data_IF_941758201685
#
_entry.id   IF_941758201685
#
_cell.length_a   1.000
_cell.length_b   1.000
_cell.length_c   1.000
_cell.angle_alpha   90.00
_cell.angle_beta   90.00
_cell.angle_gamma   90.00
#
_symmetry.space_group_name_H-M   'P 1'
#
loop_
_entity.id
_entity.type
_entity.pdbx_description
1 polymer ?
2 non-polymer ?
3 non-polymer ?
4 water ?
#
# COMPACT_ATOMS: atom_id res chain seq x y z
N UNK A 9 -18.45 15.86 19.09
CA UNK A 9 -17.75 15.94 17.77
C UNK A 9 -16.51 16.89 17.69
N UNK A 10 -16.04 17.48 18.82
CA UNK A 10 -15.18 18.66 18.57
C UNK A 10 -13.82 18.28 17.99
N UNK A 11 -13.33 19.04 17.01
CA UNK A 11 -12.06 18.73 16.35
C UNK A 11 -10.92 18.87 17.32
N UNK A 12 -10.02 17.88 17.37
CA UNK A 12 -8.76 17.95 18.12
C UNK A 12 -7.67 17.99 17.07
N UNK A 13 -7.04 19.14 16.92
CA UNK A 13 -6.06 19.31 15.86
C UNK A 13 -4.71 18.75 16.28
N UNK A 14 -4.18 17.86 15.43
CA UNK A 14 -2.78 17.50 15.44
C UNK A 14 -2.26 17.97 14.11
N UNK A 15 -1.47 19.03 14.11
CA UNK A 15 -0.97 19.64 12.89
C UNK A 15 -0.32 18.69 11.89
N UNK A 16 0.65 17.93 12.39
CA UNK A 16 1.46 17.08 11.55
C UNK A 16 1.65 15.70 12.21
N UNK A 17 0.95 14.68 11.70
CA UNK A 17 1.05 13.35 12.31
C UNK A 17 2.31 12.60 11.97
N UNK A 18 3.13 13.15 11.08
CA UNK A 18 4.43 12.59 10.71
C UNK A 18 5.65 13.25 11.42
N UNK A 19 5.41 14.29 12.20
CA UNK A 19 6.52 15.03 12.87
C UNK A 19 7.33 14.05 13.71
N UNK A 20 8.64 14.01 13.48
CA UNK A 20 9.56 13.12 14.20
C UNK A 20 9.49 13.22 15.72
N UNK A 21 9.24 14.42 16.26
CA UNK A 21 9.09 14.59 17.72
C UNK A 21 7.85 13.85 18.19
N UNK A 22 6.77 14.00 17.45
CA UNK A 22 5.51 13.38 17.82
C UNK A 22 5.63 11.87 17.80
N UNK A 23 6.25 11.32 16.77
CA UNK A 23 6.44 9.87 16.66
C UNK A 23 7.24 9.35 17.86
N UNK A 24 8.31 10.07 18.19
CA UNK A 24 9.07 9.79 19.40
C UNK A 24 8.18 9.82 20.66
N UNK A 25 7.37 10.86 20.84
CA UNK A 25 6.47 10.98 22.02
C UNK A 25 5.48 9.81 22.09
N UNK A 26 4.90 9.46 20.94
CA UNK A 26 3.92 8.35 20.86
C UNK A 26 4.54 7.00 21.18
N UNK A 27 5.70 6.70 20.59
CA UNK A 27 6.34 5.42 20.84
C UNK A 27 6.93 5.28 22.26
N UNK A 28 7.26 6.41 22.89
CA UNK A 28 7.72 6.44 24.28
C UNK A 28 6.58 6.19 25.25
N UNK A 29 5.40 6.73 24.95
CA UNK A 29 4.23 6.56 25.79
C UNK A 29 3.56 5.20 25.78
N UNK A 30 4.05 4.24 24.97
CA UNK A 30 3.39 2.92 24.87
C UNK A 30 3.64 2.06 26.10
N UNK A 31 2.60 1.38 26.59
CA UNK A 31 2.70 0.45 27.70
C UNK A 31 3.39 -0.85 27.32
N UNK A 32 3.15 -1.32 26.09
CA UNK A 32 3.90 -2.43 25.52
C UNK A 32 4.84 -1.86 24.45
N UNK A 33 6.09 -1.49 24.84
CA UNK A 33 7.03 -1.00 23.84
C UNK A 33 7.42 -2.03 22.77
N UNK A 34 7.86 -1.53 21.60
CA UNK A 34 8.20 -2.39 20.46
C UNK A 34 9.32 -3.39 20.80
N UNK A 35 10.29 -2.94 21.62
CA UNK A 35 11.40 -3.78 22.10
C UNK A 35 10.95 -5.00 22.92
N UNK A 36 9.82 -4.85 23.60
CA UNK A 36 9.20 -5.95 24.35
C UNK A 36 8.39 -6.93 23.49
N UNK A 37 8.15 -6.62 22.21
CA UNK A 37 7.44 -7.58 21.34
C UNK A 37 8.26 -8.86 21.23
N UNK A 38 7.59 -10.04 21.22
CA UNK A 38 8.34 -11.31 21.10
C UNK A 38 9.34 -11.42 19.93
N UNK A 39 8.98 -10.89 18.75
CA UNK A 39 9.85 -11.01 17.56
C UNK A 39 10.70 -9.76 17.28
N UNK A 40 10.93 -8.93 18.29
CA UNK A 40 11.90 -7.81 18.24
C UNK A 40 13.23 -8.27 18.89
N UNK A 41 14.35 -7.96 18.23
CA UNK A 41 15.69 -8.34 18.69
C UNK A 41 16.55 -7.09 18.70
N UNK A 42 17.20 -6.81 19.83
CA UNK A 42 18.09 -5.68 19.96
C UNK A 42 19.52 -6.19 19.96
N UNK A 43 20.36 -5.56 19.14
CA UNK A 43 21.75 -5.95 19.00
C UNK A 43 22.62 -4.77 19.40
N UNK A 44 23.69 -5.04 20.16
CA UNK A 44 24.63 -4.00 20.62
C UNK A 44 25.82 -3.90 19.69
N UNK A 45 25.51 -3.61 18.43
CA UNK A 45 26.47 -3.29 17.39
C UNK A 45 25.76 -2.49 16.31
N UNK A 46 26.54 -1.91 15.42
CA UNK A 46 26.01 -1.15 14.29
C UNK A 46 25.44 -2.09 13.23
N UNK A 47 24.73 -1.49 12.28
CA UNK A 47 24.06 -2.21 11.22
C UNK A 47 25.17 -2.79 10.36
N UNK A 48 25.11 -4.11 10.05
CA UNK A 48 26.15 -4.66 9.16
C UNK A 48 26.03 -4.07 7.75
N UNK A 49 27.07 -4.26 6.95
CA UNK A 49 27.02 -3.85 5.55
C UNK A 49 26.03 -4.76 4.82
N UNK A 50 25.02 -4.16 4.20
CA UNK A 50 23.98 -4.88 3.48
C UNK A 50 24.00 -4.37 2.06
N UNK A 51 24.57 -5.17 1.14
CA UNK A 51 24.61 -4.81 -0.28
C UNK A 51 24.46 -6.04 -1.18
N UNK A 52 23.94 -5.83 -2.40
CA UNK A 52 23.72 -6.94 -3.33
C UNK A 52 24.94 -7.85 -3.54
N UNK A 53 24.68 -9.15 -3.67
CA UNK A 53 25.65 -10.17 -4.05
C UNK A 53 26.68 -10.53 -2.97
N UNK A 54 26.45 -10.06 -1.74
CA UNK A 54 27.27 -10.43 -0.59
C UNK A 54 26.38 -10.98 0.51
N UNK A 55 26.99 -11.76 1.39
CA UNK A 55 26.37 -12.17 2.63
C UNK A 55 26.53 -11.11 3.71
N UNK A 56 25.72 -11.23 4.74
CA UNK A 56 25.92 -10.54 6.00
C UNK A 56 25.26 -11.40 7.08
N UNK A 57 25.62 -11.16 8.32
CA UNK A 57 25.04 -11.92 9.44
C UNK A 57 23.90 -11.11 10.05
N UNK A 58 22.78 -11.78 10.32
CA UNK A 58 21.64 -11.14 10.97
C UNK A 58 21.38 -11.88 12.26
N UNK A 59 21.90 -11.33 13.36
CA UNK A 59 21.86 -12.00 14.65
C UNK A 59 22.66 -13.29 14.66
N UNK A 60 21.94 -14.41 14.55
CA UNK A 60 22.55 -15.75 14.49
C UNK A 60 22.80 -16.21 13.04
N UNK A 61 21.80 -16.05 12.18
CA UNK A 61 21.88 -16.58 10.81
C UNK A 61 22.73 -15.75 9.88
N UNK A 62 23.04 -16.34 8.72
CA UNK A 62 23.76 -15.68 7.63
C UNK A 62 22.83 -15.49 6.41
N UNK A 63 22.74 -14.25 5.92
CA UNK A 63 21.75 -13.85 4.92
C UNK A 63 22.44 -13.34 3.66
N UNK A 64 22.09 -13.92 2.51
CA UNK A 64 22.62 -13.46 1.22
C UNK A 64 21.68 -12.44 0.60
N UNK A 65 22.21 -11.29 0.19
CA UNK A 65 21.41 -10.19 -0.36
C UNK A 65 21.45 -10.24 -1.89
N UNK A 66 20.29 -10.38 -2.53
CA UNK A 66 20.20 -10.64 -3.98
C UNK A 66 20.23 -9.37 -4.79
N UNK A 67 19.27 -8.50 -4.55
CA UNK A 67 19.19 -7.23 -5.25
C UNK A 67 18.24 -6.26 -4.56
N UNK A 68 18.37 -5.01 -4.99
CA UNK A 68 17.60 -3.91 -4.44
C UNK A 68 16.24 -3.91 -5.07
N UNK A 69 15.21 -3.94 -4.23
CA UNK A 69 13.83 -3.85 -4.71
C UNK A 69 13.32 -2.43 -4.70
N UNK A 70 13.85 -1.59 -3.81
CA UNK A 70 13.45 -0.19 -3.77
C UNK A 70 14.28 0.58 -2.74
N UNK A 71 14.33 1.91 -2.88
CA UNK A 71 14.99 2.76 -1.91
C UNK A 71 14.36 4.11 -1.92
N UNK A 72 14.43 4.78 -0.79
CA UNK A 72 13.74 6.06 -0.66
C UNK A 72 13.81 6.54 0.75
N UNK A 73 14.00 7.85 0.92
CA UNK A 73 14.18 8.45 2.22
C UNK A 73 15.22 7.66 3.00
N UNK A 74 14.86 7.09 4.14
CA UNK A 74 15.83 6.47 5.01
C UNK A 74 15.91 4.95 4.84
N UNK A 75 15.22 4.42 3.83
CA UNK A 75 14.96 2.98 3.71
C UNK A 75 15.53 2.43 2.41
N UNK A 76 16.01 1.20 2.48
CA UNK A 76 16.33 0.39 1.34
C UNK A 76 15.65 -0.96 1.54
N UNK A 77 15.04 -1.46 0.48
CA UNK A 77 14.34 -2.75 0.49
C UNK A 77 15.03 -3.75 -0.42
N UNK A 78 15.35 -4.92 0.13
CA UNK A 78 16.13 -5.97 -0.56
C UNK A 78 15.44 -7.33 -0.61
N UNK A 79 15.66 -8.05 -1.70
CA UNK A 79 15.36 -9.47 -1.76
C UNK A 79 16.55 -10.23 -1.20
N UNK A 80 16.27 -11.31 -0.46
CA UNK A 80 17.32 -12.05 0.23
C UNK A 80 16.94 -13.53 0.50
N UNK A 81 17.96 -14.38 0.72
CA UNK A 81 17.77 -15.81 1.10
C UNK A 81 18.55 -16.17 2.36
N UNK A 82 18.05 -17.15 3.11
CA UNK A 82 18.60 -17.51 4.44
C UNK A 82 19.87 -18.36 4.32
N UNK A 89 18.00 -27.00 4.63
CA UNK A 89 18.76 -27.13 3.40
C UNK A 89 18.13 -26.37 2.23
N UNK A 90 16.81 -26.50 2.09
CA UNK A 90 16.03 -25.75 1.06
C UNK A 90 15.90 -24.29 1.53
N UNK A 91 16.11 -23.35 0.60
CA UNK A 91 16.28 -21.93 0.93
C UNK A 91 15.03 -21.10 0.62
N UNK A 92 14.48 -20.48 1.68
CA UNK A 92 13.31 -19.61 1.54
C UNK A 92 13.73 -18.17 1.20
N UNK A 93 13.23 -17.64 0.09
CA UNK A 93 13.42 -16.22 -0.27
C UNK A 93 12.57 -15.29 0.62
N UNK A 94 13.10 -14.12 0.98
CA UNK A 94 12.35 -13.12 1.72
C UNK A 94 12.84 -11.70 1.43
N UNK A 95 12.26 -10.73 2.15
CA UNK A 95 12.56 -9.32 1.97
C UNK A 95 13.03 -8.70 3.25
N UNK A 96 14.02 -7.83 3.11
CA UNK A 96 14.57 -7.02 4.17
C UNK A 96 14.25 -5.57 3.92
N UNK A 97 13.82 -4.86 4.95
CA UNK A 97 13.69 -3.42 4.84
C UNK A 97 14.63 -2.81 5.86
N UNK A 98 15.63 -2.09 5.37
CA UNK A 98 16.74 -1.59 6.19
C UNK A 98 16.51 -0.10 6.34
N UNK A 99 16.40 0.37 7.58
CA UNK A 99 16.22 1.79 7.83
C UNK A 99 17.37 2.36 8.65
N UNK A 100 17.89 3.49 8.21
CA UNK A 100 18.97 4.21 8.88
C UNK A 100 18.52 5.66 8.93
N UNK A 101 18.16 6.21 10.09
CA UNK A 101 18.17 5.54 11.40
C UNK A 101 17.01 4.55 11.56
N UNK A 102 16.99 3.87 12.71
CA UNK A 102 15.95 2.90 13.06
C UNK A 102 14.51 3.42 12.88
N UNK A 103 13.64 2.64 12.24
CA UNK A 103 12.20 2.97 12.14
C UNK A 103 11.37 1.87 12.80
N UNK A 104 11.27 1.91 14.14
CA UNK A 104 10.32 1.02 14.81
C UNK A 104 8.86 1.36 14.50
N UNK A 105 8.59 2.59 14.06
CA UNK A 105 7.20 2.99 13.73
C UNK A 105 6.49 2.08 12.77
N UNK A 106 7.15 1.67 11.68
CA UNK A 106 6.54 0.73 10.74
C UNK A 106 6.15 -0.59 11.39
N UNK A 107 7.06 -1.11 12.22
CA UNK A 107 6.86 -2.38 12.87
C UNK A 107 5.71 -2.25 13.87
N UNK A 108 5.66 -1.11 14.56
CA UNK A 108 4.56 -0.79 15.46
C UNK A 108 3.20 -0.86 14.74
N UNK A 109 3.09 -0.14 13.63
CA UNK A 109 1.82 -0.10 12.86
C UNK A 109 1.43 -1.48 12.31
N UNK A 110 2.40 -2.15 11.70
CA UNK A 110 2.19 -3.48 11.16
C UNK A 110 1.73 -4.48 12.20
N UNK A 111 2.28 -4.39 13.40
CA UNK A 111 1.85 -5.23 14.53
C UNK A 111 0.41 -4.93 14.94
N UNK A 112 0.08 -3.64 15.09
CA UNK A 112 -1.27 -3.24 15.46
C UNK A 112 -2.30 -3.69 14.41
N UNK A 113 -1.96 -3.44 13.15
CA UNK A 113 -2.81 -3.86 12.05
C UNK A 113 -3.15 -5.36 12.16
N UNK A 114 -2.14 -6.21 12.34
CA UNK A 114 -2.36 -7.65 12.39
C UNK A 114 -3.13 -8.11 13.61
N UNK A 115 -3.00 -7.40 14.73
CA UNK A 115 -3.81 -7.64 15.93
C UNK A 115 -5.26 -7.28 15.71
N UNK A 116 -5.50 -6.20 14.98
CA UNK A 116 -6.86 -5.68 14.85
C UNK A 116 -7.68 -6.30 13.72
N UNK A 117 -6.99 -6.73 12.66
CA UNK A 117 -7.69 -7.20 11.46
C UNK A 117 -8.50 -8.45 11.78
N UNK A 118 -9.65 -8.62 11.15
CA UNK A 118 -10.38 -9.86 11.30
C UNK A 118 -9.53 -10.99 10.70
N UNK A 119 -9.53 -12.18 11.31
CA UNK A 119 -8.71 -13.25 10.76
C UNK A 119 -8.93 -13.52 9.29
N UNK A 120 -10.18 -13.43 8.82
CA UNK A 120 -10.51 -13.66 7.44
C UNK A 120 -9.96 -12.63 6.42
N UNK A 121 -9.37 -11.52 6.90
CA UNK A 121 -8.82 -10.47 6.04
C UNK A 121 -7.31 -10.46 5.99
N UNK A 122 -6.67 -11.22 6.87
CA UNK A 122 -5.22 -11.13 7.04
C UNK A 122 -4.46 -11.59 5.78
N UNK A 123 -5.07 -12.47 4.97
CA UNK A 123 -4.46 -12.92 3.73
C UNK A 123 -4.16 -11.80 2.71
N UNK A 124 -4.86 -10.67 2.83
CA UNK A 124 -4.67 -9.52 1.94
C UNK A 124 -3.43 -8.69 2.27
N UNK A 125 -2.69 -9.07 3.29
CA UNK A 125 -1.55 -8.31 3.77
C UNK A 125 -0.28 -9.18 3.78
N UNK A 126 0.85 -8.51 3.52
CA UNK A 126 2.16 -9.14 3.53
C UNK A 126 2.44 -9.58 4.95
N UNK A 127 2.91 -10.82 5.09
CA UNK A 127 3.39 -11.32 6.40
C UNK A 127 4.72 -10.68 6.80
N UNK A 128 4.92 -10.48 8.10
CA UNK A 128 6.23 -10.05 8.61
C UNK A 128 6.72 -11.01 9.71
N UNK A 129 8.03 -11.02 9.93
CA UNK A 129 8.67 -12.08 10.72
C UNK A 129 9.50 -11.61 11.90
N UNK A 130 10.29 -10.56 11.71
CA UNK A 130 11.10 -10.04 12.82
C UNK A 130 11.55 -8.63 12.55
N UNK A 131 11.80 -7.91 13.63
CA UNK A 131 12.48 -6.65 13.62
C UNK A 131 13.81 -6.85 14.33
N UNK A 132 14.89 -6.34 13.75
CA UNK A 132 16.18 -6.32 14.42
C UNK A 132 16.58 -4.86 14.58
N UNK A 133 16.72 -4.43 15.84
CA UNK A 133 17.13 -3.07 16.16
C UNK A 133 18.63 -3.05 16.48
N UNK A 134 19.39 -2.35 15.64
CA UNK A 134 20.82 -2.11 15.82
C UNK A 134 21.00 -0.66 16.31
N UNK A 135 22.23 -0.29 16.64
CA UNK A 135 22.50 1.04 17.22
C UNK A 135 22.27 2.20 16.24
N UNK A 136 22.48 1.96 14.95
CA UNK A 136 22.34 2.98 13.91
C UNK A 136 21.31 2.62 12.84
N UNK A 137 20.48 1.60 13.09
CA UNK A 137 19.43 1.25 12.13
C UNK A 137 18.57 0.07 12.54
N UNK A 138 17.68 -0.33 11.64
CA UNK A 138 16.82 -1.48 11.85
C UNK A 138 16.69 -2.26 10.58
N UNK A 139 16.46 -3.56 10.70
CA UNK A 139 16.16 -4.42 9.59
C UNK A 139 14.85 -5.11 9.93
N UNK A 140 13.86 -4.97 9.05
CA UNK A 140 12.61 -5.74 9.16
C UNK A 140 12.62 -6.84 8.13
N UNK A 141 12.10 -8.00 8.50
CA UNK A 141 12.05 -9.14 7.62
C UNK A 141 10.59 -9.48 7.27
N UNK A 142 10.33 -9.55 5.97
CA UNK A 142 8.99 -9.71 5.46
C UNK A 142 8.89 -10.76 4.37
N UNK A 143 7.65 -11.08 4.04
CA UNK A 143 7.32 -12.00 2.98
C UNK A 143 7.49 -11.40 1.62
N UNK A 144 8.17 -12.12 0.73
CA UNK A 144 8.41 -11.68 -0.62
C UNK A 144 7.22 -11.86 -1.53
N UNK A 145 6.87 -10.77 -2.21
CA UNK A 145 5.91 -10.77 -3.28
C UNK A 145 6.80 -10.63 -4.50
N UNK A 146 6.96 -11.69 -5.27
CA UNK A 146 8.07 -11.75 -6.24
C UNK A 146 7.76 -11.26 -7.66
N UNK A 147 6.61 -10.62 -7.87
CA UNK A 147 6.24 -10.07 -9.21
C UNK A 147 6.20 -8.56 -9.29
N UNK A 148 6.81 -7.90 -8.32
CA UNK A 148 7.13 -6.48 -8.40
C UNK A 148 5.96 -5.62 -7.97
N UNK A 149 6.04 -4.34 -8.27
CA UNK A 149 5.02 -3.40 -7.84
C UNK A 149 3.95 -3.21 -8.89
N UNK A 150 2.83 -2.66 -8.46
CA UNK A 150 1.79 -2.31 -9.37
C UNK A 150 2.22 -1.21 -10.34
N UNK A 151 3.05 -0.28 -9.86
CA UNK A 151 3.63 0.72 -10.75
C UNK A 151 4.39 0.07 -11.93
N UNK A 152 5.23 -0.91 -11.62
CA UNK A 152 5.98 -1.65 -12.64
C UNK A 152 5.03 -2.33 -13.62
N UNK A 153 3.95 -2.93 -13.10
CA UNK A 153 2.94 -3.60 -13.95
C UNK A 153 2.30 -2.65 -14.93
N UNK A 154 1.84 -1.51 -14.43
CA UNK A 154 1.25 -0.46 -15.26
C UNK A 154 2.21 -0.06 -16.38
N UNK A 155 3.48 0.13 -16.02
CA UNK A 155 4.52 0.48 -16.98
C UNK A 155 4.77 -0.65 -18.00
N UNK A 156 4.61 -1.92 -17.62
CA UNK A 156 4.71 -3.03 -18.57
C UNK A 156 3.66 -2.97 -19.68
N UNK A 157 2.45 -2.47 -19.38
CA UNK A 157 1.44 -2.30 -20.44
C UNK A 157 1.79 -1.25 -21.49
N UNK A 158 2.66 -0.30 -21.16
CA UNK A 158 3.01 0.78 -22.08
C UNK A 158 3.74 0.34 -23.35
N UNK A 159 4.43 -0.80 -23.29
CA UNK A 159 5.11 -1.40 -24.44
C UNK A 159 4.33 -2.60 -24.99
N UNK A 160 2.99 -2.51 -24.96
CA UNK A 160 2.10 -3.44 -25.65
C UNK A 160 1.21 -2.58 -26.54
N UNK A 161 0.54 -3.20 -27.54
CA UNK A 161 -0.42 -2.42 -28.34
C UNK A 161 -1.59 -1.90 -27.51
N UNK A 162 -1.94 -2.64 -26.46
CA UNK A 162 -2.96 -2.24 -25.46
C UNK A 162 -2.67 -0.87 -24.80
N UNK A 163 -1.40 -0.61 -24.47
CA UNK A 163 -0.92 0.66 -23.84
C UNK A 163 -1.22 0.86 -22.32
N UNK A 164 -2.42 0.45 -21.92
CA UNK A 164 -2.85 0.49 -20.52
C UNK A 164 -3.45 -0.84 -20.12
N UNK A 165 -3.53 -1.06 -18.80
CA UNK A 165 -4.20 -2.23 -18.22
C UNK A 165 -5.62 -2.32 -18.78
N UNK A 166 -6.14 -3.53 -19.06
CA UNK A 166 -7.55 -3.60 -19.50
C UNK A 166 -8.49 -3.34 -18.35
N UNK A 167 -9.66 -2.77 -18.65
CA UNK A 167 -10.67 -2.41 -17.64
C UNK A 167 -11.04 -3.52 -16.69
N UNK A 168 -11.31 -4.73 -17.19
CA UNK A 168 -11.65 -5.83 -16.31
C UNK A 168 -10.69 -5.98 -15.12
N UNK A 169 -9.39 -5.89 -15.40
CA UNK A 169 -8.37 -6.04 -14.37
C UNK A 169 -8.29 -4.79 -13.51
N UNK A 170 -8.40 -3.63 -14.15
CA UNK A 170 -8.44 -2.35 -13.41
C UNK A 170 -9.54 -2.41 -12.33
N UNK A 171 -10.72 -2.88 -12.72
CA UNK A 171 -11.85 -2.94 -11.80
C UNK A 171 -11.65 -4.01 -10.73
N UNK A 172 -11.13 -5.20 -11.10
CA UNK A 172 -10.81 -6.22 -10.12
C UNK A 172 -9.83 -5.68 -9.07
N UNK A 173 -8.78 -5.01 -9.54
CA UNK A 173 -7.79 -4.43 -8.63
C UNK A 173 -8.39 -3.31 -7.75
N UNK A 174 -9.12 -2.39 -8.36
CA UNK A 174 -9.79 -1.28 -7.64
C UNK A 174 -10.70 -1.80 -6.55
N UNK A 175 -11.48 -2.84 -6.84
CA UNK A 175 -12.32 -3.47 -5.84
C UNK A 175 -11.57 -4.10 -4.70
N UNK A 176 -10.47 -4.78 -5.02
CA UNK A 176 -9.59 -5.33 -3.99
C UNK A 176 -9.04 -4.21 -3.08
N UNK A 177 -8.70 -3.08 -3.67
CA UNK A 177 -8.09 -1.95 -2.91
C UNK A 177 -9.10 -1.34 -1.93
N UNK A 178 -10.31 -1.15 -2.43
CA UNK A 178 -11.41 -0.62 -1.62
C UNK A 178 -11.73 -1.53 -0.45
N UNK A 179 -11.81 -2.83 -0.70
CA UNK A 179 -12.08 -3.80 0.34
C UNK A 179 -10.93 -3.84 1.36
N UNK A 180 -9.71 -3.82 0.85
CA UNK A 180 -8.52 -3.79 1.70
C UNK A 180 -8.47 -2.57 2.66
N UNK A 181 -8.67 -1.38 2.13
CA UNK A 181 -8.62 -0.12 2.90
C UNK A 181 -9.79 -0.04 3.88
N UNK A 182 -10.95 -0.57 3.47
CA UNK A 182 -12.06 -0.74 4.39
C UNK A 182 -11.63 -1.44 5.65
N UNK A 183 -10.86 -2.52 5.50
CA UNK A 183 -10.39 -3.27 6.66
C UNK A 183 -9.36 -2.47 7.44
N UNK A 184 -8.40 -1.88 6.75
CA UNK A 184 -7.39 -1.03 7.43
C UNK A 184 -8.09 0.09 8.27
N UNK A 185 -9.05 0.76 7.67
CA UNK A 185 -9.74 1.83 8.38
C UNK A 185 -10.60 1.34 9.51
N UNK A 186 -11.19 0.16 9.35
CA UNK A 186 -11.88 -0.48 10.46
C UNK A 186 -10.97 -0.72 11.66
N UNK A 187 -9.67 -0.94 11.43
CA UNK A 187 -8.67 -1.01 12.50
C UNK A 187 -8.21 0.37 13.05
N UNK A 188 -8.80 1.44 12.56
CA UNK A 188 -8.39 2.81 12.92
C UNK A 188 -6.96 3.15 12.55
N UNK A 189 -6.51 2.63 11.41
CA UNK A 189 -5.20 2.97 10.84
C UNK A 189 -5.40 3.68 9.49
N UNK A 190 -4.51 4.63 9.19
CA UNK A 190 -4.54 5.33 7.91
C UNK A 190 -3.21 4.93 7.28
N UNK A 191 -3.22 4.48 6.04
CA UNK A 191 -1.98 4.10 5.41
C UNK A 191 -1.06 5.32 5.18
N UNK A 192 -1.63 6.32 4.55
CA UNK A 192 -1.01 7.61 4.40
C UNK A 192 -0.20 7.84 3.15
N UNK A 193 0.06 6.80 2.37
CA UNK A 193 0.87 6.94 1.15
C UNK A 193 0.49 5.91 0.11
N UNK A 194 -0.83 5.82 -0.16
CA UNK A 194 -1.35 4.87 -1.09
C UNK A 194 -1.09 5.35 -2.51
N UNK A 195 -0.36 4.53 -3.25
CA UNK A 195 0.06 4.85 -4.62
C UNK A 195 0.54 3.57 -5.31
N UNK A 196 0.64 3.58 -6.66
CA UNK A 196 0.98 2.32 -7.36
C UNK A 196 2.27 1.64 -6.91
N UNK A 197 3.27 2.41 -6.52
CA UNK A 197 4.54 1.80 -6.16
C UNK A 197 4.61 1.25 -4.73
N UNK A 198 3.49 1.37 -3.98
CA UNK A 198 3.32 0.77 -2.67
C UNK A 198 2.38 -0.43 -2.68
N UNK A 199 1.84 -0.78 -3.87
CA UNK A 199 1.19 -2.06 -4.06
C UNK A 199 2.17 -3.07 -4.69
N UNK A 200 2.16 -4.31 -4.20
CA UNK A 200 3.04 -5.37 -4.64
C UNK A 200 2.21 -6.58 -5.07
N UNK A 201 2.80 -7.36 -5.97
CA UNK A 201 2.16 -8.52 -6.62
C UNK A 201 2.95 -9.77 -6.32
N UNK A 202 2.25 -10.82 -5.90
CA UNK A 202 2.88 -12.05 -5.36
C UNK A 202 2.27 -13.31 -5.96
N UNK A 203 2.72 -14.46 -5.45
CA UNK A 203 2.33 -15.79 -5.99
C UNK A 203 0.83 -16.02 -5.99
N UNK A 204 0.13 -15.43 -5.02
CA UNK A 204 -1.33 -15.49 -4.93
C UNK A 204 -2.02 -15.10 -6.22
N UNK A 205 -1.44 -14.15 -6.94
CA UNK A 205 -1.92 -13.72 -8.22
C UNK A 205 -1.66 -14.78 -9.28
N UNK A 206 -0.41 -15.29 -9.33
CA UNK A 206 0.00 -16.39 -10.26
C UNK A 206 -0.89 -17.59 -10.10
N UNK A 207 -1.03 -18.01 -8.84
CA UNK A 207 -1.81 -19.18 -8.44
C UNK A 207 -3.32 -19.06 -8.67
N UNK A 208 -3.84 -17.84 -8.82
CA UNK A 208 -5.28 -17.62 -8.89
C UNK A 208 -5.86 -18.32 -10.12
N UNK A 209 -6.58 -19.42 -9.88
CA UNK A 209 -7.18 -20.25 -10.95
C UNK A 209 -8.66 -19.95 -11.19
N UNK A 210 -9.36 -19.52 -10.14
CA UNK A 210 -10.82 -19.27 -10.17
C UNK A 210 -11.22 -18.04 -11.00
N UNK A 211 -12.51 -17.67 -10.96
CA UNK A 211 -13.00 -16.45 -11.57
C UNK A 211 -13.60 -15.46 -10.55
N UNK A 212 -12.99 -15.35 -9.37
CA UNK A 212 -13.49 -14.44 -8.34
C UNK A 212 -13.28 -12.98 -8.76
N UNK A 213 -14.16 -12.10 -8.29
CA UNK A 213 -14.12 -10.67 -8.65
C UNK A 213 -12.85 -9.96 -8.14
N UNK A 214 -12.43 -10.30 -6.93
CA UNK A 214 -11.22 -9.72 -6.30
C UNK A 214 -9.94 -10.46 -6.67
N UNK A 215 -8.93 -9.74 -7.16
CA UNK A 215 -7.64 -10.36 -7.50
C UNK A 215 -6.83 -10.63 -6.23
N UNK A 216 -6.35 -11.86 -6.12
CA UNK A 216 -5.51 -12.25 -4.99
C UNK A 216 -4.07 -11.85 -5.28
N UNK A 217 -3.24 -11.95 -4.26
CA UNK A 217 -1.82 -11.70 -4.40
C UNK A 217 -1.43 -10.24 -4.48
N UNK A 218 -2.36 -9.33 -4.13
CA UNK A 218 -2.09 -7.88 -4.06
C UNK A 218 -1.97 -7.49 -2.61
N UNK A 219 -0.85 -6.87 -2.23
CA UNK A 219 -0.71 -6.35 -0.89
C UNK A 219 -0.27 -4.87 -0.98
N UNK A 220 -0.49 -4.16 0.11
CA UNK A 220 -0.15 -2.78 0.25
C UNK A 220 0.91 -2.72 1.33
N UNK A 221 2.06 -2.12 1.02
CA UNK A 221 3.17 -2.07 1.97
C UNK A 221 3.66 -0.62 2.15
N UNK A 222 4.73 -0.46 2.91
CA UNK A 222 5.33 0.82 3.26
C UNK A 222 4.49 1.63 4.22
N UNK A 223 4.79 1.51 5.50
CA UNK A 223 4.01 2.11 6.55
C UNK A 223 4.67 3.38 7.11
N UNK A 224 5.58 3.96 6.32
CA UNK A 224 6.36 5.12 6.72
C UNK A 224 5.52 6.35 7.02
N UNK A 225 4.40 6.52 6.30
CA UNK A 225 3.45 7.59 6.58
C UNK A 225 2.18 7.12 7.31
N UNK A 226 2.19 5.95 7.90
CA UNK A 226 0.96 5.41 8.48
C UNK A 226 0.66 6.07 9.80
N UNK A 227 -0.63 6.11 10.12
CA UNK A 227 -1.12 6.84 11.30
C UNK A 227 -2.05 5.92 12.11
N UNK A 228 -1.81 5.79 13.43
CA UNK A 228 -2.70 5.00 14.30
C UNK A 228 -3.65 5.94 15.01
N UNK A 229 -4.92 5.94 14.62
CA UNK A 229 -5.85 6.88 15.20
C UNK A 229 -6.22 6.52 16.63
N UNK A 230 -5.95 5.29 17.08
CA UNK A 230 -6.20 4.96 18.48
C UNK A 230 -5.23 5.70 19.44
N UNK A 231 -4.12 6.25 18.93
CA UNK A 231 -3.17 6.97 19.80
C UNK A 231 -3.54 8.44 20.00
N UNK A 232 -4.56 8.92 19.30
CA UNK A 232 -4.99 10.31 19.38
C UNK A 232 -6.39 10.34 19.92
N UNK A 233 -6.81 11.50 20.44
CA UNK A 233 -8.19 11.73 20.88
C UNK A 233 -9.23 11.51 19.81
N UNK A 234 -10.46 11.19 20.24
CA UNK A 234 -11.61 11.12 19.35
C UNK A 234 -11.70 12.43 18.62
N UNK A 235 -12.12 12.38 17.38
CA UNK A 235 -12.27 13.59 16.59
C UNK A 235 -10.98 14.26 16.12
N UNK A 236 -9.84 13.58 16.24
CA UNK A 236 -8.57 14.17 15.80
C UNK A 236 -8.62 14.39 14.28
N UNK A 237 -8.12 15.55 13.85
CA UNK A 237 -7.93 15.91 12.43
C UNK A 237 -6.53 16.46 12.24
N UNK A 238 -6.06 16.42 11.00
CA UNK A 238 -4.69 16.82 10.70
C UNK A 238 -4.78 17.92 9.69
N UNK A 239 -3.69 18.69 9.57
CA UNK A 239 -3.65 19.84 8.69
C UNK A 239 -2.46 19.90 7.75
N UNK A 240 -1.36 19.22 8.06
CA UNK A 240 -0.17 19.29 7.21
C UNK A 240 -0.36 18.78 5.78
N UNK A 241 0.49 19.29 4.90
CA UNK A 241 0.65 18.77 3.55
C UNK A 241 1.61 17.61 3.59
N UNK A 242 1.62 16.81 2.53
CA UNK A 242 2.32 15.53 2.52
C UNK A 242 3.84 15.68 2.39
N UNK A 243 4.54 14.56 2.54
CA UNK A 243 6.01 14.52 2.50
C UNK A 243 6.51 14.53 1.05
N UNK A 244 7.84 14.54 0.89
CA UNK A 244 8.51 14.69 -0.42
C UNK A 244 7.93 13.80 -1.54
N UNK A 245 7.72 12.50 -1.27
CA UNK A 245 7.25 11.54 -2.31
C UNK A 245 5.75 11.43 -2.45
N UNK A 246 4.97 12.13 -1.61
CA UNK A 246 3.51 12.00 -1.61
C UNK A 246 2.82 12.94 -2.59
N UNK A 247 1.60 12.57 -2.99
CA UNK A 247 0.66 13.43 -3.71
C UNK A 247 -0.21 14.17 -2.69
N UNK A 248 -0.33 15.49 -2.85
CA UNK A 248 -1.26 16.26 -2.02
C UNK A 248 -2.68 15.83 -2.30
N UNK A 249 -3.43 15.57 -1.24
CA UNK A 249 -4.85 15.24 -1.38
C UNK A 249 -5.67 16.52 -1.52
N UNK A 250 -6.96 16.37 -1.81
CA UNK A 250 -7.86 17.52 -2.05
C UNK A 250 -7.82 18.54 -0.90
N UNK A 251 -7.82 18.05 0.34
CA UNK A 251 -7.86 18.92 1.54
C UNK A 251 -6.58 19.75 1.68
N UNK A 252 -5.45 19.10 1.46
CA UNK A 252 -4.14 19.75 1.49
C UNK A 252 -4.04 20.83 0.41
N UNK A 253 -4.63 20.52 -0.75
CA UNK A 253 -4.62 21.38 -1.92
C UNK A 253 -5.47 22.65 -1.69
N UNK A 254 -6.51 22.56 -0.86
CA UNK A 254 -7.39 23.68 -0.54
C UNK A 254 -7.33 24.09 0.95
N UNK A 255 -6.23 23.72 1.62
CA UNK A 255 -5.92 24.16 2.99
C UNK A 255 -7.06 23.90 3.96
N UNK A 256 -7.42 22.63 4.03
CA UNK A 256 -8.49 22.12 4.86
C UNK A 256 -7.96 20.95 5.70
N UNK A 257 -8.68 20.64 6.78
CA UNK A 257 -8.28 19.51 7.59
C UNK A 257 -8.64 18.13 6.97
N UNK A 258 -7.92 17.09 7.38
CA UNK A 258 -8.16 15.73 6.87
C UNK A 258 -7.81 14.73 7.94
N UNK A 259 -8.41 13.54 7.82
CA UNK A 259 -7.82 12.35 8.42
C UNK A 259 -7.93 11.18 7.39
N UNK A 260 -8.98 10.38 7.42
CA UNK A 260 -9.10 9.24 6.48
C UNK A 260 -9.20 9.57 4.98
N UNK A 261 -9.58 10.82 4.64
CA UNK A 261 -9.65 11.30 3.28
C UNK A 261 -8.35 11.10 2.49
N UNK A 262 -7.20 11.15 3.17
CA UNK A 262 -5.92 11.02 2.50
C UNK A 262 -5.84 9.67 1.75
N UNK A 263 -6.44 8.62 2.31
CA UNK A 263 -6.40 7.27 1.74
C UNK A 263 -7.43 7.09 0.61
N UNK A 264 -8.57 7.76 0.73
CA UNK A 264 -9.54 7.82 -0.37
C UNK A 264 -8.92 8.43 -1.60
N UNK A 265 -8.23 9.54 -1.41
CA UNK A 265 -7.49 10.19 -2.46
C UNK A 265 -6.42 9.27 -3.06
N UNK A 266 -5.65 8.61 -2.21
CA UNK A 266 -4.62 7.68 -2.69
C UNK A 266 -5.16 6.51 -3.53
N UNK A 267 -6.23 5.91 -3.07
CA UNK A 267 -6.85 4.82 -3.82
C UNK A 267 -7.33 5.35 -5.18
N UNK A 268 -8.01 6.50 -5.19
CA UNK A 268 -8.38 7.17 -6.44
C UNK A 268 -7.20 7.45 -7.38
N UNK A 269 -6.13 8.06 -6.89
CA UNK A 269 -4.92 8.28 -7.69
C UNK A 269 -4.32 6.99 -8.26
N UNK A 270 -4.32 5.94 -7.45
CA UNK A 270 -3.82 4.65 -7.90
C UNK A 270 -4.69 4.04 -9.02
N UNK A 271 -6.01 4.09 -8.86
CA UNK A 271 -6.95 3.56 -9.87
C UNK A 271 -6.81 4.37 -11.14
N UNK A 272 -6.69 5.69 -10.98
CA UNK A 272 -6.47 6.56 -12.12
C UNK A 272 -5.26 6.14 -12.90
N UNK A 273 -4.16 5.86 -12.20
CA UNK A 273 -2.93 5.45 -12.84
C UNK A 273 -3.06 4.11 -13.56
N UNK A 274 -3.83 3.19 -13.01
CA UNK A 274 -4.14 1.93 -13.73
C UNK A 274 -4.90 2.24 -15.03
N UNK A 275 -5.87 3.14 -14.94
CA UNK A 275 -6.72 3.49 -16.09
C UNK A 275 -5.99 4.18 -17.26
N UNK A 276 -5.11 5.14 -16.96
CA UNK A 276 -4.47 6.01 -17.97
C UNK A 276 -2.96 5.81 -18.09
N UNK A 277 -2.39 4.96 -17.25
CA UNK A 277 -0.94 4.83 -17.20
C UNK A 277 -0.10 6.01 -16.77
N UNK A 278 -0.70 7.09 -16.25
CA UNK A 278 0.07 8.23 -15.71
C UNK A 278 -0.55 8.73 -14.43
N UNK A 279 0.19 9.60 -13.75
CA UNK A 279 -0.25 10.18 -12.48
C UNK A 279 -1.48 11.09 -12.63
N UNK A 280 -2.33 11.04 -11.62
CA UNK A 280 -3.53 11.84 -11.55
C UNK A 280 -3.21 13.28 -11.24
N UNK A 281 -3.69 14.19 -12.08
CA UNK A 281 -3.76 15.62 -11.78
C UNK A 281 -5.23 15.96 -11.63
N UNK A 282 -5.57 16.84 -10.69
CA UNK A 282 -6.99 17.24 -10.50
C UNK A 282 -7.23 18.73 -10.83
N UNK A 283 -8.50 19.11 -10.94
CA UNK A 283 -8.93 20.50 -11.20
C UNK A 283 -10.31 20.72 -10.55
N UNK A 284 -10.72 21.99 -10.38
CA UNK A 284 -12.02 22.33 -9.73
C UNK A 284 -13.05 22.96 -10.68
N UNK A 285 -14.34 22.69 -10.41
CA UNK A 285 -15.48 23.22 -11.20
C UNK A 285 -16.70 23.50 -10.32
N UNK A 288 -16.69 21.53 -7.34
CA UNK A 288 -16.38 20.12 -7.52
C UNK A 288 -14.94 19.83 -8.02
N UNK A 289 -14.26 18.88 -7.36
CA UNK A 289 -12.92 18.41 -7.77
C UNK A 289 -13.01 17.23 -8.75
N UNK A 290 -12.22 17.29 -9.82
CA UNK A 290 -12.27 16.30 -10.92
C UNK A 290 -10.88 15.98 -11.44
N UNK A 291 -10.62 14.71 -11.84
CA UNK A 291 -9.36 14.41 -12.49
C UNK A 291 -9.34 14.87 -13.93
N UNK A 292 -8.16 15.27 -14.40
CA UNK A 292 -7.94 15.58 -15.81
C UNK A 292 -7.96 14.29 -16.63
N UNK A 293 -8.07 14.45 -17.94
CA UNK A 293 -8.30 13.32 -18.85
C UNK A 293 -9.79 13.01 -18.81
N UNK A 294 -10.15 11.75 -18.53
CA UNK A 294 -11.55 11.29 -18.36
C UNK A 294 -12.44 11.67 -19.56
N UNK A 295 -11.99 11.25 -20.73
CA UNK A 295 -12.64 11.65 -21.97
C UNK A 295 -13.90 10.83 -22.22
N UNK A 296 -14.74 11.31 -23.13
CA UNK A 296 -16.04 10.66 -23.45
C UNK A 296 -15.89 9.22 -23.96
N UNK A 297 -14.70 8.87 -24.43
CA UNK A 297 -14.42 7.59 -25.05
C UNK A 297 -14.18 6.45 -24.05
N UNK A 298 -13.98 6.79 -22.77
CA UNK A 298 -13.68 5.81 -21.72
C UNK A 298 -14.83 4.81 -21.51
N UNK A 299 -14.52 3.50 -21.54
CA UNK A 299 -15.53 2.53 -21.15
C UNK A 299 -16.02 2.76 -19.72
N UNK A 300 -17.32 2.54 -19.49
CA UNK A 300 -17.94 2.64 -18.17
C UNK A 300 -17.82 4.07 -17.59
N UNK A 301 -17.99 5.06 -18.47
CA UNK A 301 -17.75 6.47 -18.15
C UNK A 301 -18.56 6.95 -16.96
N UNK A 302 -19.84 6.63 -16.96
CA UNK A 302 -20.71 7.00 -15.84
C UNK A 302 -20.19 6.40 -14.52
N UNK A 303 -19.80 5.13 -14.51
CA UNK A 303 -19.25 4.47 -13.32
C UNK A 303 -18.00 5.20 -12.83
N UNK A 304 -17.06 5.46 -13.73
CA UNK A 304 -15.82 6.15 -13.37
C UNK A 304 -16.04 7.60 -12.89
N UNK A 305 -17.02 8.30 -13.47
CA UNK A 305 -17.29 9.70 -13.05
C UNK A 305 -17.80 9.71 -11.64
N UNK A 306 -18.75 8.82 -11.37
CA UNK A 306 -19.32 8.62 -10.07
C UNK A 306 -18.24 8.14 -9.06
N UNK A 307 -17.40 7.19 -9.45
CA UNK A 307 -16.27 6.74 -8.62
C UNK A 307 -15.39 7.93 -8.18
N UNK A 308 -14.84 8.65 -9.14
CA UNK A 308 -13.95 9.74 -8.88
C UNK A 308 -14.59 10.89 -8.16
N UNK A 309 -15.88 11.12 -8.45
CA UNK A 309 -16.61 12.17 -7.78
C UNK A 309 -16.72 11.87 -6.28
N UNK A 310 -17.18 10.67 -5.93
CA UNK A 310 -17.33 10.27 -4.53
C UNK A 310 -15.96 10.20 -3.80
N UNK A 311 -14.91 9.70 -4.45
CA UNK A 311 -13.59 9.58 -3.79
C UNK A 311 -12.90 10.94 -3.56
N UNK A 312 -13.17 11.92 -4.45
CA UNK A 312 -12.45 13.21 -4.41
C UNK A 312 -13.23 14.39 -3.79
N UNK A 313 -14.52 14.22 -3.47
CA UNK A 313 -15.36 15.35 -2.98
C UNK A 313 -16.02 14.97 -1.68
N UNK A 314 -15.20 14.80 -0.66
CA UNK A 314 -15.68 14.35 0.63
C UNK A 314 -16.01 15.65 1.41
N UNK A 315 -17.28 15.89 1.77
CA UNK A 315 -17.61 17.21 2.37
C UNK A 315 -16.70 17.55 3.55
N UNK A 316 -16.58 16.62 4.49
CA UNK A 316 -15.67 16.77 5.63
C UNK A 316 -15.39 15.42 6.29
N UNK A 317 -14.68 15.44 7.42
CA UNK A 317 -14.30 14.24 8.18
C UNK A 317 -15.46 13.42 8.73
N UNK A 318 -16.66 14.00 8.80
CA UNK A 318 -17.86 13.33 9.31
C UNK A 318 -18.72 12.68 8.23
N UNK A 319 -18.37 12.89 6.96
CA UNK A 319 -19.14 12.37 5.83
C UNK A 319 -18.22 11.51 4.92
N UNK A 320 -17.54 10.55 5.54
CA UNK A 320 -16.62 9.67 4.76
C UNK A 320 -17.49 8.71 3.98
N UNK A 321 -17.28 8.60 2.66
CA UNK A 321 -18.16 7.71 1.87
C UNK A 321 -17.96 6.22 2.19
N UNK A 322 -19.01 5.41 1.95
CA UNK A 322 -18.96 4.00 2.24
C UNK A 322 -18.07 3.32 1.22
N UNK A 323 -16.98 2.73 1.70
CA UNK A 323 -16.11 1.91 0.87
C UNK A 323 -16.84 0.66 0.37
N UNK A 324 -17.74 0.11 1.17
CA UNK A 324 -18.56 -1.00 0.71
C UNK A 324 -19.42 -0.61 -0.49
N UNK A 325 -20.15 0.50 -0.37
CA UNK A 325 -20.99 0.99 -1.50
C UNK A 325 -20.21 1.33 -2.77
N UNK A 326 -19.06 1.98 -2.60
CA UNK A 326 -18.12 2.26 -3.68
C UNK A 326 -17.74 0.95 -4.44
N UNK A 327 -17.35 -0.08 -3.70
CA UNK A 327 -17.05 -1.38 -4.26
C UNK A 327 -18.27 -2.10 -4.91
N UNK A 328 -19.44 -2.05 -4.24
CA UNK A 328 -20.66 -2.65 -4.80
C UNK A 328 -21.03 -2.07 -6.15
N UNK A 329 -20.81 -0.77 -6.35
CA UNK A 329 -21.06 -0.17 -7.68
C UNK A 329 -20.13 -0.67 -8.81
N UNK A 330 -18.85 -0.76 -8.50
CA UNK A 330 -17.88 -1.39 -9.42
C UNK A 330 -18.22 -2.86 -9.68
N UNK A 331 -18.60 -3.58 -8.63
CA UNK A 331 -18.93 -5.01 -8.72
C UNK A 331 -20.09 -5.34 -9.65
N UNK A 332 -21.10 -4.47 -9.66
CA UNK A 332 -22.24 -4.61 -10.61
C UNK A 332 -21.78 -4.58 -12.05
N UNK A 333 -20.89 -3.65 -12.37
CA UNK A 333 -20.34 -3.58 -13.72
C UNK A 333 -19.41 -4.75 -14.03
N UNK A 334 -18.59 -5.14 -13.04
CA UNK A 334 -17.68 -6.25 -13.21
C UNK A 334 -18.46 -7.55 -13.52
N UNK A 335 -19.43 -7.83 -12.69
CA UNK A 335 -20.29 -8.99 -12.84
C UNK A 335 -21.04 -9.05 -14.16
N UNK A 336 -21.38 -7.88 -14.71
CA UNK A 336 -22.08 -7.82 -15.98
C UNK A 336 -21.16 -8.09 -17.14
N UNK A 337 -19.97 -7.49 -17.10
CA UNK A 337 -19.11 -7.49 -18.25
C UNK A 337 -17.92 -8.44 -18.23
N UNK A 338 -17.35 -8.76 -17.05
CA UNK A 338 -15.98 -9.30 -16.98
C UNK A 338 -15.81 -10.62 -16.31
N UNK A 339 -16.88 -11.19 -15.79
CA UNK A 339 -16.78 -12.45 -15.09
C UNK A 339 -16.15 -13.55 -15.96
N UNK A 340 -16.44 -13.50 -17.26
CA UNK A 340 -15.93 -14.46 -18.28
C UNK A 340 -14.67 -13.99 -19.01
N UNK A 341 -14.16 -12.83 -18.65
CA UNK A 341 -12.92 -12.31 -19.24
C UNK A 341 -11.72 -12.32 -18.27
N UNK A 342 -11.99 -12.33 -16.97
CA UNK A 342 -10.98 -11.99 -15.98
C UNK A 342 -9.83 -13.00 -15.92
N UNK A 343 -10.14 -14.29 -16.02
CA UNK A 343 -9.09 -15.32 -16.07
C UNK A 343 -8.06 -15.04 -17.16
N UNK A 344 -8.55 -14.76 -18.37
CA UNK A 344 -7.67 -14.53 -19.52
C UNK A 344 -6.91 -13.22 -19.35
N UNK A 345 -7.58 -12.19 -18.80
CA UNK A 345 -6.89 -10.92 -18.50
C UNK A 345 -5.76 -11.10 -17.47
N UNK A 346 -6.01 -11.83 -16.39
CA UNK A 346 -4.97 -12.15 -15.39
C UNK A 346 -3.83 -12.95 -16.02
N UNK A 347 -4.17 -14.01 -16.77
CA UNK A 347 -3.12 -14.82 -17.43
C UNK A 347 -2.22 -14.00 -18.31
N UNK A 348 -2.77 -13.03 -19.02
CA UNK A 348 -2.01 -12.16 -19.89
C UNK A 348 -1.03 -11.29 -19.09
N UNK A 349 -1.48 -10.77 -17.94
CA UNK A 349 -0.58 -10.05 -17.02
C UNK A 349 0.49 -10.96 -16.42
N UNK A 350 0.12 -12.18 -16.00
CA UNK A 350 1.09 -13.17 -15.55
C UNK A 350 2.22 -13.30 -16.56
N UNK A 351 1.84 -13.41 -17.83
CA UNK A 351 2.82 -13.60 -18.91
C UNK A 351 3.74 -12.37 -19.01
N UNK A 352 3.18 -11.17 -18.96
CA UNK A 352 4.03 -9.96 -18.85
C UNK A 352 4.87 -9.89 -17.58
N UNK A 353 4.31 -10.31 -16.45
CA UNK A 353 5.06 -10.26 -15.17
C UNK A 353 6.20 -11.27 -15.08
N UNK A 354 5.97 -12.49 -15.56
CA UNK A 354 7.05 -13.50 -15.56
C UNK A 354 8.16 -13.17 -16.58
N UNK A 355 7.79 -12.56 -17.72
CA UNK A 355 8.78 -12.01 -18.66
C UNK A 355 9.65 -10.87 -18.07
N UNK A 356 9.02 -9.99 -17.29
CA UNK A 356 9.74 -8.88 -16.62
C UNK A 356 10.76 -9.41 -15.61
N UNK A 357 10.38 -10.41 -14.84
CA UNK A 357 11.23 -11.01 -13.82
C UNK A 357 12.40 -11.83 -14.42
N UNK A 358 12.24 -12.32 -15.65
CA UNK A 358 13.35 -12.84 -16.46
C UNK A 358 14.32 -11.75 -16.99
N UNK A 359 13.88 -10.49 -16.99
CA UNK A 359 14.68 -9.25 -17.25
C UNK A 359 14.44 -8.74 -18.66
X LIG B 1 8.46 -3.15 -0.18
X LIG B 1 9.25 -5.85 5.93
X LIG B 1 8.18 -2.52 2.04
X LIG B 1 8.53 -3.96 4.03
X LIG B 1 7.98 -2.86 3.38
X LIG B 1 8.09 -3.85 5.32
X LIG B 1 9.35 -5.04 3.65
X LIG B 1 9.72 -5.98 4.62
X LIG B 1 8.29 -1.21 1.70
X LIG B 1 8.61 -1.79 -0.53
X LIG B 1 8.60 -5.54 -4.78
X LIG B 1 8.68 -5.14 -3.43
X LIG B 1 8.34 -5.98 -2.41
X LIG B 1 8.10 -7.34 -2.53
X LIG B 1 7.77 -8.08 -1.47
X LIG B 1 7.71 -7.54 -0.24
X LIG B 1 7.96 -6.17 -0.04
X LIG B 1 8.25 -5.38 -1.16
X LIG B 1 8.56 -4.05 -1.16
X LIG B 1 8.29 -3.47 1.11
X LIG B 1 8.81 -1.50 -1.84
X LIG B 1 8.72 -0.09 -2.26
X LIG B 1 8.49 -0.80 0.44
X LIG B 1 7.29 -2.16 4.28
X LIG B 1 8.45 -4.78 6.29
X LIG B 1 7.36 -2.74 5.36
X LIG B 1 6.72 -2.28 6.59
X LIG B 1 5.57 -3.19 7.02
X LIG B 1 5.63 -3.83 8.27
X LIG B 1 4.57 -4.62 8.72
X LIG B 1 6.66 -3.63 9.11
X LIG B 1 4.46 -3.43 6.23
X LIG B 1 4.32 -2.85 5.02
X LIG B 1 3.43 -4.24 6.66
X LIG B 1 3.47 -4.83 7.91
X LIG B 1 2.50 -5.65 8.41
X LIG B 1 1.13 -5.25 8.29
X LIG B 1 0.52 -6.42 7.57
X LIG B 1 1.26 -6.53 6.37
X LIG C 1 5.85 6.47 1.75
#
# INVERSE_FOLDING_TARGET
GSSLGTVDAPNFIVGNPWDDKLIFKLLSGLSKPVSSYPNTFEWQCKLPAIKPKTEFQLGSKLVYVHHLLGEGAFAQVYEATQGDLNDAKNKQKFVLKVQKPANPWEFYIGTQLMERLKPSMQHMFMKFYSAHLFQNGSVLVGELYSYGTLLNAINLYKNTPEKVMPQGLVISFAMRMLYMIEQVHDCEIIHGDIKPDNFILGNGFLEQDDEDDLSAGLALIDLGQSIDMKLFPKGTIFTAKCETSGFQCVEMLSNKPWNYQIDYFGVAATVYCMLFGTYMKVKNEGGECKPEGLFRRLPHLDMWNEFFHVMLNIPDCHHLPSLDLLRQKLKKVFQQHYTNKIRALRNRLIVLLLECKRSRK
CVQ C4 C14 C6 C11 C7 C10 C12 C13 N1 C3 C37 O36 C31 C32 N33 C34 C35 C30 N29 N5 O38 C39 C2 N8 C15 N9 C16 C17 C22 C21 F23 C18 F28 C19 C20 O24 C25 C26 O27
MG MG
#
